data_IF_527477291459
#
_entry.id   IF_527477291459
#
_cell.length_a   1.000
_cell.length_b   1.000
_cell.length_c   1.000
_cell.angle_alpha   90.00
_cell.angle_beta   90.00
_cell.angle_gamma   90.00
#
_symmetry.space_group_name_H-M   'P 1'
#
loop_
_entity.id
_entity.type
_entity.pdbx_description
1 polymer ?
#
# COMPACT_ATOMS: atom_id res chain seq x y z
N UNK A 1 19.85 -0.53 -38.30
CA UNK A 1 18.50 -0.90 -37.88
C UNK A 1 18.61 -0.42 -36.29
N UNK A 2 18.00 0.71 -36.17
CA UNK A 2 17.41 1.03 -34.67
C UNK A 2 16.45 0.35 -33.81
N UNK A 3 16.77 -0.31 -33.15
CA UNK A 3 16.00 -1.02 -32.32
C UNK A 3 14.89 0.20 -31.92
N UNK A 4 13.47 -0.13 -32.00
CA UNK A 4 12.34 0.34 -31.39
C UNK A 4 12.48 0.77 -29.78
N UNK A 5 12.61 1.76 -29.17
CA UNK A 5 12.91 2.14 -27.54
C UNK A 5 11.42 1.79 -27.51
N UNK A 6 11.51 0.88 -26.20
CA UNK A 6 9.58 0.11 -26.07
C UNK A 6 9.75 1.58 -24.88
N UNK A 7 8.78 1.94 -25.55
CA UNK A 7 7.63 3.07 -24.70
C UNK A 7 7.07 1.93 -23.44
N UNK A 8 7.58 2.73 -22.26
CA UNK A 8 6.77 2.31 -20.95
C UNK A 8 5.50 2.23 -21.39
N UNK A 9 5.19 1.30 -21.08
CA UNK A 9 3.77 1.15 -20.93
C UNK A 9 3.48 1.90 -19.78
N UNK A 10 2.92 2.95 -19.66
CA UNK A 10 1.66 3.17 -18.50
C UNK A 10 1.27 2.27 -17.60
N UNK A 11 1.56 1.58 -16.91
CA UNK A 11 1.11 0.48 -16.18
C UNK A 11 -0.42 0.98 -15.43
N UNK A 12 -1.03 1.01 -16.04
CA UNK A 12 -2.57 1.41 -15.50
C UNK A 12 -2.91 1.07 -14.17
N UNK A 13 -2.82 0.91 -13.23
CA UNK A 13 -3.12 0.53 -11.80
C UNK A 13 -4.76 0.58 -11.36
N UNK A 14 -5.43 -0.73 -11.25
CA UNK A 14 -6.51 -0.34 -10.94
C UNK A 14 -6.54 0.55 -9.09
N UNK A 15 -7.70 1.28 -9.01
CA UNK A 15 -8.18 1.78 -7.50
C UNK A 15 -9.07 1.62 -7.19
N UNK A 16 -9.19 1.14 -6.29
CA UNK A 16 -10.85 0.48 -5.53
C UNK A 16 -11.23 1.52 -4.54
N UNK A 17 -12.09 2.41 -4.26
CA UNK A 17 -12.93 3.44 -3.79
C UNK A 17 -14.46 2.61 -3.31
N UNK A 18 -14.46 3.07 -1.92
CA UNK A 18 -16.17 3.35 -1.39
C UNK A 18 -16.98 4.50 -1.21
N UNK A 19 -18.25 4.48 -0.61
CA UNK A 19 -19.19 5.47 -0.80
C UNK A 19 -18.98 5.82 0.77
N UNK A 20 -18.28 6.99 1.07
CA UNK A 20 -18.29 7.79 2.48
C UNK A 20 -19.29 8.73 2.91
N UNK A 21 -20.24 9.11 2.21
CA UNK A 21 -21.13 9.44 2.61
C UNK A 21 -22.32 9.15 4.06
N UNK A 22 -22.60 9.59 4.54
CA UNK A 22 -23.62 9.02 6.12
C UNK A 22 -24.88 8.64 5.58
N UNK A 23 -25.29 9.15 4.31
CA UNK A 23 -26.53 8.43 3.79
C UNK A 23 -26.04 7.67 2.63
N UNK A 24 -25.49 6.49 1.96
CA UNK A 24 -24.63 6.13 0.87
C UNK A 24 -26.05 5.95 -0.07
N UNK A 25 -27.53 6.40 0.41
CA UNK A 25 -27.86 6.26 -0.91
C UNK A 25 -28.87 7.12 -1.34
N UNK A 26 -28.38 8.54 -0.77
CA UNK A 26 -29.23 9.67 -0.40
C UNK A 26 -28.23 10.01 -2.38
N UNK A 27 -29.04 10.54 -2.76
CA UNK A 27 -29.16 11.52 -4.33
C UNK A 27 -29.03 12.91 -4.05
N UNK A 28 -29.35 13.72 -2.62
CA UNK A 28 -29.36 14.70 -2.46
C UNK A 28 -27.93 15.18 -2.02
N UNK A 29 -27.33 14.27 -1.63
CA UNK A 29 -25.58 15.11 -1.21
C UNK A 29 -24.40 14.60 -1.95
N UNK A 30 -24.23 15.55 -1.68
CA UNK A 30 -22.23 15.57 -2.87
C UNK A 30 -21.74 13.97 -2.60
N UNK A 31 -21.49 13.55 -4.04
CA UNK A 31 -20.86 12.19 -3.31
C UNK A 31 -19.51 12.45 -3.00
N UNK A 32 -19.08 11.27 -1.95
CA UNK A 32 -18.00 11.16 -1.78
C UNK A 32 -17.10 9.52 -1.52
N UNK A 33 -16.38 9.80 -2.02
CA UNK A 33 -15.45 8.67 -2.28
C UNK A 33 -14.42 8.66 -1.64
N UNK A 34 -14.20 7.62 -1.03
CA UNK A 34 -13.16 7.37 -0.33
C UNK A 34 -11.72 6.56 -0.81
N UNK A 35 -10.95 6.23 -0.59
CA UNK A 35 -9.75 5.24 -1.43
C UNK A 35 -9.72 4.24 -0.27
N UNK A 36 -9.82 2.91 -1.10
CA UNK A 36 -8.87 1.77 -0.37
C UNK A 36 -7.66 1.89 0.16
N UNK A 37 -6.84 1.10 0.69
CA UNK A 37 -5.28 1.17 0.92
C UNK A 37 -4.43 0.69 -0.22
N UNK A 38 -3.74 0.07 -0.81
CA UNK A 38 -3.10 -0.01 -1.79
C UNK A 38 -3.08 -1.59 -1.65
N UNK A 39 -2.86 -2.10 -0.08
CA UNK A 39 -2.77 -3.36 0.31
C UNK A 39 -4.69 -4.19 -0.46
N UNK A 40 -5.46 -3.41 0.37
CA UNK A 40 -7.01 -3.87 0.36
C UNK A 40 -7.58 -3.52 -1.25
N UNK A 41 -6.54 -2.55 -2.34
CA UNK A 41 -7.69 -2.36 -3.42
C UNK A 41 -6.77 -3.53 -4.48
N UNK A 42 -5.53 -4.27 -4.01
CA UNK A 42 -4.86 -5.37 -4.80
C UNK A 42 -5.42 -6.84 -4.35
N UNK A 43 -5.96 -6.67 -3.25
CA UNK A 43 -6.64 -7.96 -2.60
C UNK A 43 -8.21 -8.20 -3.28
N UNK A 44 -8.83 -6.94 -3.65
CA UNK A 44 -9.70 -6.75 -4.42
C UNK A 44 -9.71 -6.75 -5.60
N UNK A 45 -8.96 -6.17 -6.56
CA UNK A 45 -8.69 -6.18 -7.64
C UNK A 45 -8.33 -7.55 -8.21
N UNK A 46 -7.20 -8.51 -7.40
CA UNK A 46 -6.62 -10.20 -7.77
C UNK A 46 -7.84 -10.57 -7.60
N UNK A 47 -9.40 -10.68 -6.44
CA UNK A 47 -10.24 -11.28 -6.73
C UNK A 47 -11.31 -10.61 -7.86
N UNK A 48 -10.86 -9.31 -7.92
CA UNK A 48 -12.00 -9.21 -9.36
C UNK A 48 -11.32 -9.72 -10.70
N UNK A 49 -10.00 -9.78 -10.93
CA UNK A 49 -9.50 -10.48 -12.35
C UNK A 49 -9.96 -12.14 -12.28
N UNK A 50 -9.87 -12.57 -10.96
CA UNK A 50 -10.01 -13.97 -11.06
C UNK A 50 -11.33 -14.51 -11.63
N UNK A 51 -12.02 -13.94 -11.96
CA UNK A 51 -13.63 -13.96 -12.82
C UNK A 51 -14.57 -15.24 -12.23
N UNK A 52 -14.00 -16.20 -12.07
CA UNK A 52 -14.61 -17.45 -11.60
C UNK A 52 -15.24 -18.07 -10.99
N UNK A 53 -15.13 -17.78 -9.67
CA UNK A 53 -15.88 -18.05 -8.23
C UNK A 53 -15.75 -17.40 -7.16
N UNK A 54 -15.45 -16.43 -7.26
CA UNK A 54 -15.29 -15.52 -5.46
C UNK A 54 -15.92 -13.96 -6.16
N UNK A 55 -17.04 -13.94 -5.79
CA UNK A 55 -17.94 -12.59 -6.34
C UNK A 55 -17.58 -12.01 -4.94
N UNK A 56 -17.21 -12.54 -3.26
CA UNK A 56 -17.45 -12.54 -2.38
C UNK A 56 -15.66 -12.29 -1.43
N UNK A 57 -15.63 -11.30 -1.30
CA UNK A 57 -14.16 -11.03 -0.85
C UNK A 57 -14.03 -10.59 0.72
N UNK A 58 -13.19 -11.68 1.39
CA UNK A 58 -13.50 -10.85 3.05
C UNK A 58 -11.84 -9.61 3.30
N UNK A 59 -12.32 -9.14 3.81
CA UNK A 59 -11.98 -7.89 4.10
C UNK A 59 -11.41 -8.00 5.66
N UNK A 60 -10.75 -7.65 6.63
CA UNK A 60 -10.50 -7.48 8.05
C UNK A 60 -11.86 -7.05 8.75
N UNK A 61 -12.51 -5.88 8.42
CA UNK A 61 -13.84 -5.33 8.80
C UNK A 61 -14.71 -6.02 8.18
N UNK A 62 -15.00 -6.49 6.72
CA UNK A 62 -15.83 -5.78 5.36
C UNK A 62 -16.33 -7.39 5.03
N UNK A 63 -16.78 -7.35 4.03
CA UNK A 63 -16.94 -8.03 3.06
C UNK A 63 -17.25 -7.52 1.94
N UNK A 64 -16.73 -7.47 0.53
CA UNK A 64 -16.92 -7.07 -0.17
C UNK A 64 -17.65 -7.74 -1.30
N UNK A 65 -18.81 -7.51 -1.78
CA UNK A 65 -19.80 -8.39 -3.09
C UNK A 65 -19.15 -7.47 -4.28
N UNK A 66 -18.76 -8.26 -4.98
CA UNK A 66 -17.70 -7.52 -6.17
C UNK A 66 -19.25 -7.78 -7.56
N UNK A 67 -20.12 -8.55 -7.21
CA UNK A 67 -21.09 -8.97 -8.12
C UNK A 67 -22.00 -7.84 -8.32
N UNK A 68 -22.31 -7.17 -6.93
CA UNK A 68 -22.93 -6.22 -6.40
C UNK A 68 -22.37 -4.40 -6.45
N UNK A 69 -21.16 -4.64 -6.53
CA UNK A 69 -20.67 -3.93 -6.28
C UNK A 69 -20.71 -3.07 -4.86
N UNK A 70 -20.56 -3.76 -4.19
CA UNK A 70 -21.25 -3.36 -2.21
C UNK A 70 -20.17 -3.58 -1.31
N UNK A 71 -19.64 -2.92 -0.23
CA UNK A 71 -19.16 -3.32 0.78
C UNK A 71 -20.20 -3.29 1.88
N UNK A 72 -20.32 -4.43 2.28
CA UNK A 72 -20.62 -4.75 3.89
C UNK A 72 -20.39 -5.41 4.91
N UNK A 73 -20.60 -4.36 6.45
CA UNK A 73 -19.75 -4.37 7.05
C UNK A 73 -20.19 -5.54 7.99
N UNK A 74 -19.14 -6.53 8.59
CA UNK A 74 -18.96 -7.53 9.47
C UNK A 74 -19.92 -7.48 10.89
N UNK A 75 -19.60 -6.12 11.50
CA UNK A 75 -20.20 -5.71 12.81
C UNK A 75 -22.27 -5.27 12.25
N UNK A 76 -22.32 -5.08 11.37
CA UNK A 76 -23.66 -4.47 10.77
C UNK A 76 -24.22 -4.86 9.21
N UNK A 77 -24.72 -5.68 9.10
CA UNK A 77 -25.36 -6.16 7.74
C UNK A 77 -26.16 -5.27 7.05
N UNK A 78 -26.72 -4.24 7.71
CA UNK A 78 -27.50 -3.42 7.08
C UNK A 78 -26.55 -2.07 6.82
N UNK A 79 -25.22 -1.86 7.52
CA UNK A 79 -24.39 -1.03 6.63
C UNK A 79 -23.86 -1.47 5.54
N UNK A 80 -24.42 -1.09 4.62
CA UNK A 80 -24.01 -1.45 3.12
C UNK A 80 -23.54 0.02 2.52
N UNK A 81 -22.46 0.12 1.66
CA UNK A 81 -21.86 0.77 0.72
C UNK A 81 -21.32 1.27 -0.53
N UNK A 82 -21.61 1.59 -1.19
CA UNK A 82 -21.66 1.61 -2.95
C UNK A 82 -19.90 1.09 -2.49
N UNK A 83 -18.94 0.60 -3.75
CA UNK A 83 -17.79 0.66 -4.21
C UNK A 83 -17.56 1.05 -5.36
N UNK A 84 -16.34 1.36 -6.05
CA UNK A 84 -16.04 1.61 -7.07
C UNK A 84 -14.55 1.44 -7.90
N UNK A 85 -14.91 0.86 -8.73
CA UNK A 85 -13.28 0.46 -9.49
C UNK A 85 -12.83 1.34 -10.79
N UNK A 86 -11.63 2.37 -9.86
CA UNK A 86 -10.99 3.24 -11.30
C UNK A 86 -10.03 2.68 -12.13
N UNK A 87 -9.67 3.10 -13.02
CA UNK A 87 -8.48 2.97 -13.78
C UNK A 87 -6.74 4.25 -13.04
N UNK A 88 -5.85 4.24 -12.89
CA UNK A 88 -4.94 5.13 -12.45
C UNK A 88 -3.53 5.31 -13.21
N UNK A 89 -3.40 6.52 -13.87
CA UNK A 89 -2.74 6.19 -14.78
C UNK A 89 -1.23 6.49 -13.53
N UNK A 90 -0.21 6.45 -13.99
CA UNK A 90 1.13 6.36 -13.19
C UNK A 90 1.79 7.76 -12.78
N UNK A 91 0.90 8.75 -13.70
CA UNK A 91 0.94 10.32 -13.68
C UNK A 91 0.50 10.89 -12.36
N UNK A 92 -0.45 10.26 -11.52
CA UNK A 92 -1.31 10.56 -10.67
C UNK A 92 -0.68 10.19 -9.26
N UNK A 93 0.26 9.71 -9.28
CA UNK A 93 1.16 9.36 -8.33
C UNK A 93 1.78 10.14 -7.77
N UNK A 94 1.28 11.37 -6.57
CA UNK A 94 2.11 12.40 -6.55
C UNK A 94 3.68 11.40 -5.58
N UNK A 95 4.63 13.05 -6.68
CA UNK A 95 5.76 12.41 -6.40
C UNK A 95 6.36 11.85 -5.39
N UNK A 96 7.29 11.12 -5.43
CA UNK A 96 7.77 10.85 -3.85
C UNK A 96 8.67 11.86 -3.39
N UNK A 97 8.46 12.22 -1.71
CA UNK A 97 9.35 13.56 -1.25
C UNK A 97 10.62 13.62 -1.90
N UNK A 98 10.58 14.50 -2.48
CA UNK A 98 12.11 14.74 -3.17
C UNK A 98 12.98 14.96 -1.86
N UNK A 99 12.96 15.63 -0.52
CA UNK A 99 13.20 16.03 0.35
C UNK A 99 14.11 14.52 0.93
N UNK A 100 13.79 13.28 0.57
CA UNK A 100 14.87 12.19 1.32
C UNK A 100 15.61 11.91 0.36
N UNK A 101 15.92 12.19 -0.67
CA UNK A 101 16.67 11.92 -1.67
C UNK A 101 17.64 13.26 -1.99
N UNK A 102 17.97 14.45 -1.50
CA UNK A 102 18.64 15.34 -1.22
C UNK A 102 20.13 14.24 -0.67
N UNK A 103 21.14 14.69 -0.70
CA UNK A 103 22.37 13.84 -0.84
C UNK A 103 22.55 13.94 0.84
N UNK A 104 23.29 13.10 2.11
CA UNK A 104 23.44 13.86 3.12
C UNK A 104 24.85 14.98 3.09
N UNK A 105 24.49 16.03 3.79
CA UNK A 105 25.64 16.75 3.41
C UNK A 105 27.31 15.52 3.81
N UNK A 106 28.54 16.20 2.50
CA UNK A 106 29.04 15.35 2.41
C UNK A 106 30.08 15.16 4.35
N UNK A 107 29.91 13.79 4.51
CA UNK A 107 30.89 13.77 5.96
C UNK A 107 31.82 14.38 5.96
N UNK A 108 31.93 15.95 6.86
CA UNK A 108 32.59 16.72 7.17
C UNK A 108 33.67 16.03 8.23
N UNK A 109 34.33 15.90 7.55
CA UNK A 109 36.27 15.32 8.29
C UNK A 109 35.58 13.28 8.44
N UNK A 110 36.49 12.59 8.42
CA UNK A 110 36.84 11.33 9.02
C UNK A 110 36.67 11.35 10.21
N UNK A 111 35.94 10.62 11.22
CA UNK A 111 36.38 10.53 12.33
C UNK A 111 37.52 10.55 12.96
N UNK A 112 38.16 11.58 14.13
CA UNK A 112 39.54 12.11 14.23
C UNK A 112 39.98 10.75 14.98
N UNK A 113 41.00 10.42 14.52
CA UNK A 113 41.73 9.61 14.82
C UNK A 113 42.66 9.54 16.47
N UNK A 114 41.49 10.65 16.88
CA UNK A 114 42.29 11.24 18.26
C UNK A 114 42.07 10.57 19.65
N UNK A 115 41.17 9.30 19.65
CA UNK A 115 40.14 8.69 20.57
C UNK A 115 41.52 7.37 21.31
N UNK A 116 42.37 7.72 21.56
CA UNK A 116 43.28 6.99 22.69
C UNK A 116 42.19 7.24 23.94
N UNK A 117 40.80 7.03 24.41
CA UNK A 117 40.30 6.42 25.36
C UNK A 117 38.85 6.43 25.64
N UNK A 118 38.06 5.45 24.85
CA UNK A 118 36.63 5.07 24.82
C UNK A 118 37.12 3.48 24.52
N UNK A 119 36.95 2.91 25.74
CA UNK A 119 36.47 1.38 25.67
C UNK A 119 35.87 0.64 25.21
N UNK A 120 36.06 -0.36 24.32
CA UNK A 120 35.10 -1.21 23.72
C UNK A 120 35.28 -2.08 24.61
N UNK A 121 33.46 -1.61 25.03
CA UNK A 121 33.12 -3.42 25.95
C UNK A 121 32.44 -3.80 24.34
N UNK A 122 33.27 -4.75 23.90
CA UNK A 122 33.03 -6.01 23.12
C UNK A 122 31.61 -6.99 24.38
N UNK A 123 30.96 -7.08 23.89
CA UNK A 123 30.23 -8.41 24.56
C UNK A 123 31.34 -9.67 23.62
N UNK A 124 32.38 -10.34 24.77
CA UNK A 124 32.57 -11.68 24.60
C UNK A 124 31.51 -13.00 24.82
N UNK A 125 30.48 -13.30 23.45
CA UNK A 125 29.77 -14.66 23.94
C UNK A 125 30.87 -15.23 24.15
N UNK A 126 30.79 -15.98 25.29
CA UNK A 126 31.62 -17.48 25.44
C UNK A 126 30.91 -18.79 24.95
N UNK A 127 30.92 -19.05 24.00
CA UNK A 127 30.99 -20.73 23.77
C UNK A 127 31.50 -21.50 24.97
N UNK A 128 30.46 -22.04 25.79
CA UNK A 128 31.10 -23.25 26.39
C UNK A 128 30.80 -24.59 25.56
N UNK A 129 31.95 -25.02 25.30
CA UNK A 129 31.91 -26.29 24.83
C UNK A 129 31.52 -27.59 25.90
N UNK A 130 30.49 -28.34 25.77
CA UNK A 130 29.84 -29.41 26.42
C UNK A 130 31.26 -30.85 25.67
N UNK A 131 31.94 -31.20 26.89
CA UNK A 131 32.43 -32.24 26.83
C UNK A 131 32.04 -33.14 27.51
N UNK A 132 31.74 -34.86 27.05
CA UNK A 132 31.50 -35.68 28.29
C UNK A 132 32.75 -36.63 27.41
#
# INVERSE_FOLDING_TARGET
>A
MANPLMKGADHARAQWYWKSNSNPWSNNEKEEWTRYSDIQSDIIEHAFDQTTNTNLVELDNYWIDLKRSVQISKHDQNKQRQIKRMLITTTDNECLREERFFFPEPLKKPFNEDRLDGGYHGFIVKLDNFQV
#
